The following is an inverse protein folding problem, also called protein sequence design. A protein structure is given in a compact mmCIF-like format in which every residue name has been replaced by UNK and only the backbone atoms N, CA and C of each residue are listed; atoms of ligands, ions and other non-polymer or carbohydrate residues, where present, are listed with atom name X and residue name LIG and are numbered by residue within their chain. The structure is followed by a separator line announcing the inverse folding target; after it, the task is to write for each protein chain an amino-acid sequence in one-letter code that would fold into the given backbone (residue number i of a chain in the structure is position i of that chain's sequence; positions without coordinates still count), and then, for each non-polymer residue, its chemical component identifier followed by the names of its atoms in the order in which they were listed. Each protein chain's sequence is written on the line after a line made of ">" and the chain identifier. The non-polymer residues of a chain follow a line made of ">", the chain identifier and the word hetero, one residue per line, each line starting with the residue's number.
data_IF_973105909908
#
_entry.id   IF_973105909908
#
_cell.length_a   1.000
_cell.length_b   1.000
_cell.length_c   1.000
_cell.angle_alpha   90.00
_cell.angle_beta   90.00
_cell.angle_gamma   90.00
#
_symmetry.space_group_name_H-M   'P 1'
#
loop_
_entity.id
_entity.type
_entity.pdbx_description
1 polymer ?
#
# COMPACT_ATOMS: atom_id res chain seq x y z
N UNK A 1 9.32 -2.56 -1.56
CA UNK A 1 7.89 -2.54 -1.15
C UNK A 1 7.87 -0.73 -0.90
N UNK A 2 8.60 -0.55 0.26
CA UNK A 2 8.03 0.63 0.54
C UNK A 2 8.99 1.78 -0.42
N UNK A 3 10.01 1.49 -1.15
CA UNK A 3 10.63 2.19 -1.66
C UNK A 3 9.38 2.36 -3.11
N UNK A 4 9.15 1.45 -3.73
CA UNK A 4 8.82 1.25 -5.00
C UNK A 4 7.08 1.90 -4.88
N UNK A 5 6.47 2.35 -3.98
CA UNK A 5 5.37 3.13 -3.63
C UNK A 5 5.76 4.66 -3.35
N UNK A 6 6.81 4.61 -2.70
CA UNK A 6 7.33 5.92 -2.79
C UNK A 6 7.79 6.69 -3.66
N UNK A 7 8.58 5.91 -4.80
CA UNK A 7 8.58 6.60 -5.88
C UNK A 7 7.45 6.89 -7.09
N UNK A 8 6.95 5.53 -6.75
CA UNK A 8 5.18 6.31 -7.41
C UNK A 8 4.10 7.00 -7.13
N UNK A 9 4.81 7.29 -5.80
CA UNK A 9 3.72 8.67 -4.97
C UNK A 9 4.25 9.67 -5.45
N UNK A 10 5.63 9.54 -5.30
CA UNK A 10 6.17 11.05 -6.15
C UNK A 10 5.63 11.81 -7.15
N UNK A 11 5.70 10.43 -8.35
CA UNK A 11 5.90 10.62 -9.59
C UNK A 11 4.45 11.38 -9.80
N UNK A 12 3.17 10.81 -8.86
CA UNK A 12 1.78 10.92 -8.89
C UNK A 12 1.62 12.60 -8.63
N UNK A 13 2.54 12.60 -7.48
CA UNK A 13 2.80 13.88 -6.73
C UNK A 13 2.96 15.19 -7.87
N UNK A 14 4.21 14.73 -8.15
CA UNK A 14 4.95 16.13 -9.23
C UNK A 14 3.46 16.26 -10.17
N UNK A 15 2.69 14.85 -11.06
CA UNK A 15 2.30 14.67 -11.92
C UNK A 15 0.99 15.63 -11.52
N UNK A 16 0.49 15.49 -10.63
CA UNK A 16 -0.79 16.69 -9.57
C UNK A 16 -0.75 18.17 -9.44
N UNK A 17 0.41 18.06 -9.12
CA UNK A 17 1.22 19.54 -8.75
C UNK A 17 1.15 20.06 -10.70
N UNK A 18 1.81 19.62 -11.50
CA UNK A 18 1.27 20.17 -12.80
C UNK A 18 0.21 20.31 -13.40
N UNK A 19 -0.88 19.68 -12.83
CA UNK A 19 -2.01 19.89 -13.42
C UNK A 19 -2.67 20.89 -12.67
N UNK A 20 -2.49 21.16 -11.24
CA UNK A 20 -2.73 22.52 -10.42
C UNK A 20 -2.58 23.62 -10.86
N UNK A 21 -0.75 23.40 -11.42
CA UNK A 21 -0.09 24.69 -12.16
C UNK A 21 -0.70 25.07 -13.22
N UNK A 22 -1.15 24.53 -14.41
CA UNK A 22 -1.94 24.24 -15.38
C UNK A 22 -3.35 24.81 -15.10
N UNK A 23 -4.34 24.35 -14.25
CA UNK A 23 -5.65 24.91 -14.11
C UNK A 23 -5.63 25.60 -13.09
N UNK A 24 -4.55 26.14 -11.79
CA UNK A 24 -5.08 27.03 -11.44
C UNK A 24 -3.38 27.61 -10.22
N UNK A 25 -2.98 28.38 -11.43
CA UNK A 25 -1.40 28.99 -10.86
C UNK A 25 -1.27 29.86 -9.70
N UNK A 26 -2.39 30.04 -9.16
CA UNK A 26 -2.41 30.63 -7.90
C UNK A 26 -2.82 29.93 -6.89
N UNK A 27 -3.31 28.78 -6.64
CA UNK A 27 -3.26 27.90 -5.83
C UNK A 27 -2.07 26.68 -5.85
N UNK A 28 -1.35 26.34 -6.70
CA UNK A 28 -0.27 26.29 -7.00
C UNK A 28 0.50 27.07 -6.27
N UNK A 29 0.68 28.31 -6.80
CA UNK A 29 1.90 29.11 -5.75
C UNK A 29 1.28 29.32 -4.46
N UNK A 30 0.71 29.19 -3.88
CA UNK A 30 0.20 29.33 -2.60
C UNK A 30 0.44 27.60 -1.82
N UNK A 31 0.39 26.44 -2.45
CA UNK A 31 0.76 25.21 -2.46
C UNK A 31 2.84 24.94 -2.20
N UNK A 32 3.05 25.60 -3.26
CA UNK A 32 4.85 25.77 -3.09
C UNK A 32 5.19 26.36 -1.85
N UNK A 33 4.76 28.06 -1.74
CA UNK A 33 5.04 28.99 -0.64
C UNK A 33 4.53 28.25 0.67
N UNK A 34 3.81 27.19 0.97
CA UNK A 34 3.35 26.67 2.30
C UNK A 34 4.80 25.79 2.54
N UNK A 35 5.19 25.30 1.85
CA UNK A 35 6.06 24.15 2.01
C UNK A 35 6.04 23.05 1.18
N UNK A 36 5.01 22.91 -0.22
CA UNK A 36 4.80 21.80 -1.05
C UNK A 36 3.94 20.94 -0.39
N UNK A 37 4.85 19.59 -0.18
CA UNK A 37 4.63 18.45 0.34
C UNK A 37 4.08 18.34 2.10
N UNK A 38 5.61 19.30 2.59
CA UNK A 38 5.93 19.06 3.54
C UNK A 38 4.86 20.05 4.42
N UNK A 39 4.37 21.32 3.84
CA UNK A 39 3.41 22.07 4.37
C UNK A 39 1.90 21.56 4.22
N UNK A 40 1.64 20.73 3.50
CA UNK A 40 -0.02 20.24 3.17
C UNK A 40 -0.30 20.10 4.91
N UNK A 41 -1.77 19.53 4.68
CA UNK A 41 -2.28 19.62 6.15
C UNK A 41 -2.77 17.81 5.65
N UNK A 42 -2.93 17.57 7.06
CA UNK A 42 -4.13 15.90 6.87
C UNK A 42 -5.09 15.81 5.86
N UNK A 43 -5.94 16.51 6.07
CA UNK A 43 -7.24 16.73 4.76
C UNK A 43 -6.42 16.58 2.91
N UNK A 44 -5.68 17.27 2.98
CA UNK A 44 -4.85 17.41 1.57
C UNK A 44 -4.21 16.12 1.48
N UNK A 45 -3.54 15.49 2.34
CA UNK A 45 -2.40 14.71 2.28
C UNK A 45 -3.75 13.59 1.96
N UNK A 46 -4.73 13.52 2.77
CA UNK A 46 -5.54 12.09 3.37
C UNK A 46 -6.29 12.19 1.48
N UNK A 47 -7.29 12.77 0.93
CA UNK A 47 -7.40 13.38 -0.26
C UNK A 47 -6.69 12.92 -1.64
N UNK A 48 -5.75 13.33 -1.06
CA UNK A 48 -4.67 12.77 -2.12
C UNK A 48 -4.19 11.73 -2.23
N UNK A 49 -3.49 11.07 -1.18
CA UNK A 49 -3.29 9.19 -0.93
C UNK A 49 -4.57 8.36 -1.25
N UNK A 50 -5.64 9.15 -1.19
CA UNK A 50 -7.69 8.57 -1.70
C UNK A 50 -7.37 8.24 -3.01
N UNK A 51 -6.69 9.69 -3.56
CA UNK A 51 -6.29 9.33 -5.18
C UNK A 51 -5.49 8.37 -5.79
N UNK A 52 -4.47 8.74 -5.32
CA UNK A 52 -3.37 7.30 -5.02
C UNK A 52 -3.55 6.09 -4.82
N UNK A 53 -4.42 5.59 -4.11
CA UNK A 53 -5.05 4.04 -3.63
C UNK A 53 -5.80 3.86 -5.07
N UNK A 54 -6.70 4.76 -5.42
CA UNK A 54 -7.30 4.43 -6.36
C UNK A 54 -6.78 3.97 -7.97
N UNK A 55 -5.87 4.96 -7.91
CA UNK A 55 -4.88 4.83 -9.06
C UNK A 55 -4.17 3.24 -9.24
N UNK A 56 -3.77 3.04 -7.68
CA UNK A 56 -2.97 1.60 -7.78
C UNK A 56 -3.64 0.26 -8.29
N UNK A 57 -5.38 0.60 -7.24
CA UNK A 57 -6.22 -0.84 -7.32
C UNK A 57 -7.12 -0.01 -7.37
N UNK A 58 -8.20 0.68 -8.40
CA UNK A 58 -9.52 0.99 -8.68
C UNK A 58 -9.98 1.48 -7.66
N UNK A 59 -11.55 2.04 -7.97
CA UNK A 59 -12.09 3.27 -7.37
C UNK A 59 -12.93 2.15 -6.51
N UNK A 60 -12.82 0.58 -6.51
CA UNK A 60 -13.22 -0.63 -5.79
C UNK A 60 -12.74 -0.92 -4.47
N UNK A 61 -11.47 -0.29 -3.97
CA UNK A 61 -10.97 -0.42 -2.64
C UNK A 61 -11.14 0.81 -2.16
N UNK A 62 -11.92 1.86 -2.40
CA UNK A 62 -12.72 2.85 -1.55
C UNK A 62 -14.22 3.50 -2.04
N UNK A 63 -14.84 1.99 -2.18
CA UNK A 63 -15.98 1.70 -2.50
C UNK A 63 -17.07 1.91 -1.15
N UNK A 64 -18.41 2.11 -1.89
CA UNK A 64 -19.36 2.66 -0.32
C UNK A 64 -19.78 1.58 0.68
N UNK A 65 -19.36 0.56 -0.11
CA UNK A 65 -19.55 -0.82 1.41
C UNK A 65 -18.42 -0.81 2.25
N UNK A 66 -17.41 0.23 2.21
CA UNK A 66 -16.61 0.33 3.48
C UNK A 66 -17.11 1.31 4.02
N UNK A 67 -16.93 1.27 5.64
CA UNK A 67 -16.77 2.02 6.56
C UNK A 67 -15.78 3.01 6.50
N UNK A 68 -16.31 4.77 7.01
CA UNK A 68 -15.34 5.79 6.97
C UNK A 68 -14.07 5.53 7.57
N UNK A 69 -14.37 4.72 8.68
CA UNK A 69 -13.18 3.93 9.43
C UNK A 69 -12.11 3.00 8.73
N UNK A 70 -12.92 1.84 7.95
CA UNK A 70 -12.33 1.06 7.38
C UNK A 70 -11.23 1.87 5.92
N UNK A 71 -12.02 2.90 5.05
CA UNK A 71 -11.19 3.91 5.24
C UNK A 71 -10.22 4.67 5.26
N UNK A 72 -10.07 5.19 6.07
CA UNK A 72 -9.48 5.63 7.22
C UNK A 72 -8.03 5.03 7.19
N UNK A 73 -8.30 3.84 7.94
CA UNK A 73 -7.22 2.31 8.34
C UNK A 73 -6.48 2.47 6.50
N UNK A 74 -7.03 2.25 5.92
CA UNK A 74 -6.29 2.05 4.49
C UNK A 74 -5.34 3.31 4.22
N UNK A 75 -6.18 4.36 4.42
CA UNK A 75 -5.75 5.43 3.92
C UNK A 75 -4.13 5.78 4.63
N UNK A 76 -4.20 5.62 6.28
CA UNK A 76 -3.42 5.61 7.25
C UNK A 76 -2.07 4.67 6.92
N UNK A 77 -2.10 3.37 6.58
CA UNK A 77 -1.39 2.34 6.01
C UNK A 77 -0.70 2.79 4.83
N UNK A 78 -1.49 3.22 4.12
CA UNK A 78 -0.50 3.54 2.69
C UNK A 78 0.15 4.96 2.74
N UNK A 79 -0.15 6.16 3.89
CA UNK A 79 0.34 6.72 4.46
C UNK A 79 1.86 6.38 4.85
N UNK A 80 1.56 5.47 6.06
CA UNK A 80 2.60 4.91 6.55
C UNK A 80 3.92 4.49 5.87
N UNK A 81 3.16 3.73 4.65
CA UNK A 81 4.00 3.45 3.67
C UNK A 81 5.01 4.14 2.67
N UNK A 82 4.37 5.12 2.78
CA UNK A 82 4.73 6.42 1.22
C UNK A 82 6.02 6.73 2.18
N UNK A 83 5.47 7.61 3.10
CA UNK A 83 6.14 8.61 4.51
C UNK A 83 6.82 8.16 5.32
N UNK A 84 6.78 6.77 5.24
CA UNK A 84 7.37 5.95 6.74
C UNK A 84 8.95 6.92 6.68
N UNK A 85 10.47 7.20 5.50
CA UNK A 85 10.98 7.94 5.26
C UNK A 85 11.21 9.32 6.08
N UNK A 86 10.25 9.64 6.09
CA UNK A 86 9.75 11.51 6.60
C UNK A 86 9.40 11.58 8.16
N UNK A 87 9.23 10.36 8.76
CA UNK A 87 8.11 10.06 10.11
C UNK A 87 9.01 11.06 11.18
N UNK A 88 10.40 11.60 11.03
CA UNK A 88 10.31 12.53 11.89
C UNK A 88 11.42 14.00 11.10
N UNK A 89 10.41 14.80 9.43
CA UNK A 89 10.97 15.46 9.20
C UNK A 89 9.95 17.27 9.61
N UNK A 90 9.16 16.43 10.26
CA UNK A 90 8.49 17.66 11.23
C UNK A 90 7.48 18.07 9.75
N UNK A 91 6.66 17.12 9.14
CA UNK A 91 5.67 16.76 7.97
C UNK A 91 4.43 17.66 8.78
N UNK A 92 3.54 18.69 8.32
CA UNK A 92 2.50 19.16 8.96
C UNK A 92 1.67 18.08 8.94
N UNK A 93 1.31 17.18 8.32
CA UNK A 93 0.07 16.49 8.11
C UNK A 93 0.67 15.10 8.90
N UNK A 94 2.17 14.64 9.59
CA UNK A 94 2.19 13.55 10.20
C UNK A 94 1.50 13.88 11.82
N UNK A 95 2.16 15.22 11.88
CA UNK A 95 1.70 16.14 13.41
C UNK A 95 0.45 16.01 13.58
N UNK A 96 -0.23 16.71 12.27
CA UNK A 96 -1.95 16.88 12.46
C UNK A 96 -2.71 15.15 13.03
N UNK A 97 -2.02 14.33 12.38
CA UNK A 97 -2.78 12.95 12.57
C UNK A 97 -2.52 12.39 14.16
N UNK A 98 -1.37 12.55 14.70
CA UNK A 98 -0.48 12.07 15.75
C UNK A 98 -1.24 13.12 16.67
N UNK A 99 -1.73 13.88 16.92
CA UNK A 99 -2.66 15.50 17.50
C UNK A 99 -4.03 14.52 17.35
N UNK A 100 -4.25 14.49 16.26
CA UNK A 100 -6.01 14.24 16.44
C UNK A 100 -6.09 12.39 16.87
N UNK A 101 -5.41 11.67 17.77
CA UNK A 101 -5.22 10.59 17.91
C UNK A 101 -5.40 11.11 19.80
N UNK A 102 -5.06 11.98 20.21
CA UNK A 102 -4.54 12.59 21.84
C UNK A 102 -6.19 13.21 22.23
N UNK A 103 -7.36 13.15 21.25
CA UNK A 103 -8.52 13.89 21.49
C UNK A 103 -9.19 12.33 21.81
N UNK A 104 -9.27 11.27 21.78
CA UNK A 104 -9.82 10.30 22.72
C UNK A 104 -9.72 8.91 21.77
N UNK A 105 -8.80 8.84 20.96
CA UNK A 105 -9.27 7.57 19.71
C UNK A 105 -8.59 6.04 21.01
N UNK A 106 -9.07 5.53 21.01
CA UNK A 106 -8.32 4.24 21.44
C UNK A 106 -7.34 3.26 21.06
N UNK A 107 -6.74 3.80 19.57
CA UNK A 107 -5.87 3.18 18.42
C UNK A 107 -4.84 4.40 18.05
N UNK A 108 -3.69 4.10 17.93
CA UNK A 108 -3.08 5.10 16.97
C UNK A 108 -3.39 4.96 15.60
N UNK A 109 -3.84 5.78 15.12
CA UNK A 109 -3.62 5.72 13.20
C UNK A 109 -2.99 5.02 12.93
N UNK A 110 -1.47 5.94 13.16
CA UNK A 110 -0.37 5.62 12.63
C UNK A 110 0.97 5.20 13.12
N UNK A 111 1.18 4.01 13.46
CA UNK A 111 2.36 3.36 14.07
C UNK A 111 3.53 3.06 12.93
N UNK A 112 4.55 4.60 12.72
CA UNK A 112 5.40 4.01 11.07
C UNK A 112 6.72 2.96 12.20
N UNK A 113 6.72 2.39 13.02
CA UNK A 113 7.86 1.09 13.58
C UNK A 113 6.93 0.09 13.47
N UNK A 114 6.06 0.01 12.53
CA UNK A 114 5.39 -1.35 11.83
C UNK A 114 5.92 -1.46 10.54
N UNK A 115 6.25 -0.26 10.08
CA UNK A 115 7.01 -0.27 8.52
C UNK A 115 8.56 -0.01 8.92
N UNK A 116 9.08 0.88 9.36
CA UNK A 116 10.19 1.21 9.55
C UNK A 116 10.92 -0.17 10.09
N UNK A 117 10.54 -0.70 11.19
CA UNK A 117 11.41 -1.68 11.51
C UNK A 117 11.87 -3.01 10.97
N UNK A 118 10.96 -3.41 9.98
CA UNK A 118 11.05 -4.33 9.16
C UNK A 118 11.99 -3.70 7.58
N UNK A 119 12.25 -2.39 7.41
CA UNK A 119 13.13 -1.64 6.82
C UNK A 119 14.38 -1.61 7.31
N UNK A 120 14.67 -1.47 8.61
CA UNK A 120 15.67 -1.30 9.22
C UNK A 120 16.52 -2.36 9.87
N UNK A 121 15.31 -3.37 10.74
CA UNK A 121 16.22 -4.55 11.46
C UNK A 121 16.18 -6.07 11.18
N UNK A 122 15.06 -5.88 9.71
CA UNK A 122 15.38 -7.23 9.27
C UNK A 122 15.14 -8.43 9.62
N UNK A 123 14.69 -8.15 11.19
CA UNK A 123 13.96 -9.21 11.72
C UNK A 123 12.65 -9.96 12.27
N UNK A 124 12.97 -11.78 12.27
CA UNK A 124 11.61 -12.10 11.87
C UNK A 124 10.72 -11.54 12.63
N UNK A 125 10.76 -11.28 13.78
CA UNK A 125 9.41 -10.61 14.70
C UNK A 125 8.64 -9.27 13.92
N UNK A 126 9.87 -8.23 13.84
CA UNK A 126 9.52 -7.35 12.84
C UNK A 126 8.46 -7.77 11.62
N UNK A 127 8.74 -8.80 10.64
CA UNK A 127 8.22 -9.33 9.58
C UNK A 127 6.94 -9.87 10.21
N UNK A 128 7.20 -10.71 11.21
CA UNK A 128 5.44 -10.81 11.88
C UNK A 128 4.81 -10.08 11.90
N UNK A 129 5.27 -8.90 13.03
CA UNK A 129 4.28 -8.13 13.05
C UNK A 129 3.94 -7.26 11.77
N UNK A 130 4.59 -7.01 10.86
CA UNK A 130 4.21 -6.15 9.91
C UNK A 130 2.87 -7.09 8.97
N UNK A 131 3.21 -8.51 9.13
CA UNK A 131 2.67 -9.43 8.16
C UNK A 131 0.95 -9.52 9.03
N UNK A 132 0.93 -9.10 10.57
CA UNK A 132 0.11 -9.46 11.09
C UNK A 132 -1.28 -8.37 10.99
N UNK A 133 -1.22 -7.12 10.12
CA UNK A 133 -1.96 -6.42 10.31
C UNK A 133 -2.88 -6.76 8.85
N UNK A 134 -3.96 -7.07 8.14
CA UNK A 134 -4.07 -6.99 7.06
C UNK A 134 -4.05 -6.28 5.52
N UNK A 135 -4.25 -5.10 5.79
CA UNK A 135 -3.29 -3.54 4.61
C UNK A 135 -2.20 -4.06 4.57
N UNK A 136 -1.36 -4.23 5.38
CA UNK A 136 0.20 -3.92 5.22
C UNK A 136 0.37 -5.85 4.34
N UNK A 137 -0.08 -6.58 4.74
CA UNK A 137 0.19 -7.67 3.74
C UNK A 137 -0.72 -8.18 2.51
N UNK A 138 -1.63 -7.11 2.49
CA UNK A 138 -2.03 -6.65 1.12
C UNK A 138 -1.68 -6.14 0.43
N UNK A 139 -0.83 -4.32 0.68
CA UNK A 139 -0.02 -3.81 -0.19
C UNK A 139 1.42 -4.49 -0.31
N UNK A 140 1.93 -5.07 0.50
CA UNK A 140 3.08 -6.38 0.20
C UNK A 140 2.58 -7.36 -1.08
N UNK A 141 2.06 -8.12 -0.77
CA UNK A 141 1.66 -9.11 -1.36
C UNK A 141 0.65 -8.58 -2.95
N UNK A 142 0.48 -7.68 -2.96
CA UNK A 142 -0.29 -6.86 -4.70
C UNK A 142 1.44 -6.18 -5.27
N UNK A 143 2.13 -6.29 -4.11
CA UNK A 143 3.51 -5.38 -4.99
C UNK A 143 4.50 -6.26 -5.39
N UNK A 144 4.53 -7.67 -4.76
CA UNK A 144 4.79 -8.46 -4.54
C UNK A 144 4.75 -9.79 -6.14
N UNK A 145 3.43 -9.51 -6.30
CA UNK A 145 2.47 -10.22 -7.73
C UNK A 145 2.37 -9.57 -8.77
N UNK A 146 2.90 -7.81 -8.43
CA UNK A 146 3.24 -6.94 -9.60
C UNK A 146 4.19 -7.29 -10.94
N UNK A 147 3.43 -7.13 -12.08
CA UNK A 147 4.85 -7.17 -13.14
C UNK A 147 5.59 -6.13 -12.44
N UNK A 148 5.01 -4.94 -12.56
CA UNK A 148 6.00 -3.40 -11.76
C UNK A 148 6.37 -3.68 -10.81
N UNK A 149 6.20 -4.49 -9.77
CA UNK A 149 6.98 -4.48 -8.26
C UNK A 149 8.47 -5.49 -8.41
N UNK A 150 8.24 -6.85 -9.82
CA UNK A 150 9.05 -7.67 -9.92
C UNK A 150 10.44 -6.52 -10.99
N UNK A 151 9.89 -5.65 -11.69
CA UNK A 151 10.51 -5.08 -12.72
C UNK A 151 11.43 -4.17 -11.76
N UNK A 152 10.77 -3.56 -10.90
CA UNK A 152 11.12 -2.29 -10.07
C UNK A 152 12.72 -3.20 -9.38
N UNK A 153 12.42 -4.16 -8.74
CA UNK A 153 13.07 -5.05 -8.48
C UNK A 153 14.60 -5.45 -8.98
N UNK A 154 14.44 -5.89 -10.19
CA UNK A 154 15.07 -6.37 -11.03
C UNK A 154 16.20 -5.21 -11.64
N UNK A 155 15.54 -3.56 -11.78
CA UNK A 155 16.19 -2.57 -12.00
C UNK A 155 16.99 -1.71 -11.37
N UNK A 156 17.46 -2.50 -9.58
CA UNK A 156 18.05 -1.66 -8.85
C UNK A 156 19.21 -1.84 -9.05
N UNK A 157 20.31 -0.96 -9.17
CA UNK A 157 21.73 -1.07 -9.51
C UNK A 157 22.41 -1.93 -8.78
N UNK A 158 22.43 -2.37 -8.08
CA UNK A 158 23.25 -3.63 -6.80
C UNK A 158 22.32 -4.92 -7.27
N UNK A 159 21.62 -5.12 -8.28
CA UNK A 159 20.76 -6.32 -8.88
C UNK A 159 21.51 -6.65 -9.95
N UNK A 160 22.72 -6.05 -10.52
CA UNK A 160 23.51 -6.93 -11.60
C UNK A 160 23.53 -8.23 -11.74
N UNK A 161 24.04 -9.15 -10.60
CA UNK A 161 23.93 -10.46 -10.14
C UNK A 161 22.91 -11.40 -10.51
N UNK A 162 23.30 -12.31 -11.64
CA UNK A 162 22.37 -13.30 -11.82
C UNK A 162 21.68 -14.26 -10.55
N UNK A 163 22.59 -14.55 -9.70
CA UNK A 163 22.12 -15.99 -8.57
C UNK A 163 21.73 -14.68 -7.32
N UNK A 164 22.14 -13.20 -7.06
CA UNK A 164 21.61 -12.34 -6.55
C UNK A 164 20.28 -12.54 -6.57
N UNK A 165 19.83 -12.09 -8.12
CA UNK A 165 18.53 -11.91 -8.29
C UNK A 165 17.40 -13.09 -8.36
N UNK A 166 18.52 -14.05 -8.57
CA UNK A 166 17.53 -15.80 -8.19
C UNK A 166 17.18 -15.75 -6.52
N UNK A 167 18.22 -15.56 -5.78
CA UNK A 167 17.46 -15.26 -4.54
C UNK A 167 16.86 -14.19 -4.15
N UNK A 168 16.34 -13.00 -4.62
CA UNK A 168 15.73 -12.12 -4.06
C UNK A 168 14.36 -12.82 -5.03
N UNK A 169 13.98 -13.43 -5.75
CA UNK A 169 13.09 -14.12 -6.37
C UNK A 169 12.24 -15.14 -5.13
N UNK A 170 13.29 -16.02 -4.91
CA UNK A 170 13.00 -16.78 -4.07
C UNK A 170 12.33 -16.17 -2.60
N UNK A 171 13.08 -15.46 -1.97
CA UNK A 171 12.88 -14.53 -0.94
C UNK A 171 11.64 -13.88 -0.91
N UNK A 172 11.36 -13.09 -1.95
CA UNK A 172 10.16 -12.58 -2.32
C UNK A 172 9.10 -13.42 -2.65
N UNK A 173 8.90 -14.31 -3.35
CA UNK A 173 7.76 -15.60 -3.15
C UNK A 173 7.19 -16.13 -1.84
N UNK A 174 8.92 -16.22 -1.02
CA UNK A 174 8.23 -16.81 0.38
C UNK A 174 7.80 -15.86 1.10
N UNK A 175 8.23 -14.28 1.21
CA UNK A 175 7.33 -13.73 1.60
C UNK A 175 5.89 -12.81 1.19
N UNK A 176 5.58 -13.44 0.55
CA UNK A 176 4.31 -13.34 -0.87
C UNK A 176 3.32 -14.03 -0.30
N UNK A 177 3.82 -15.16 0.10
CA UNK A 177 2.99 -16.52 0.38
C UNK A 177 2.75 -16.66 2.11
N UNK A 178 3.88 -15.86 2.79
CA UNK A 178 3.50 -15.70 4.26
C UNK A 178 2.36 -14.14 4.07
N UNK A 179 2.37 -13.34 3.49
CA UNK A 179 1.74 -12.35 3.37
C UNK A 179 0.17 -12.55 2.79
N UNK A 180 0.22 -13.53 2.03
CA UNK A 180 -1.00 -14.23 1.63
C UNK A 180 -1.73 -15.67 2.61
N UNK A 181 -0.48 -15.99 3.16
CA UNK A 181 -1.53 -16.75 4.53
C UNK A 181 -1.75 -16.25 5.84
N UNK A 182 -0.92 -15.12 5.85
CA UNK A 182 -1.69 -14.41 6.78
C UNK A 182 -3.01 -13.61 6.67
N UNK A 183 -3.09 -13.10 5.41
CA UNK A 183 -4.65 -12.78 5.00
C UNK A 183 -5.61 -13.99 4.67
N UNK A 184 -5.57 -14.83 4.64
CA UNK A 184 -5.78 -15.82 4.82
C UNK A 184 -6.41 -16.46 6.15
N UNK A 185 -5.71 -16.71 7.12
CA UNK A 185 -6.27 -16.56 8.42
C UNK A 185 -6.74 -15.39 8.96
N UNK A 186 -6.82 -14.66 8.96
CA UNK A 186 -7.52 -12.73 9.54
C UNK A 186 -8.66 -13.49 8.76
N UNK A 187 -9.07 -13.81 7.79
CA UNK A 187 -10.43 -13.89 7.13
C UNK A 187 -10.71 -15.16 7.91
N UNK A 188 -9.79 -16.17 7.99
CA UNK A 188 -10.75 -17.31 8.72
C UNK A 188 -11.23 -16.98 9.66
N UNK A 189 -10.68 -16.64 10.79
CA UNK A 189 -10.64 -16.07 12.06
C UNK A 189 -12.14 -15.09 12.01
N UNK A 190 -12.39 -14.67 11.01
CA UNK A 190 -14.02 -13.94 11.45
C UNK A 190 -13.65 -12.57 11.25
N UNK A 191 -12.84 -12.15 11.31
CA UNK A 191 -12.03 -10.16 11.24
C UNK A 191 -12.89 -9.87 9.77
N UNK A 192 -13.93 -9.29 10.67
CA UNK A 192 -15.32 -9.00 9.69
C UNK A 192 -14.86 -8.04 9.18
N UNK A 193 -14.08 -7.45 9.53
CA UNK A 193 -13.45 -5.49 9.36
C UNK A 193 -12.76 -5.47 7.23
N UNK A 194 -12.46 -7.15 7.03
CA UNK A 194 -11.76 -6.71 5.43
C UNK A 194 -12.42 -7.97 4.44
N UNK A 195 -13.47 -8.65 4.90
CA UNK A 195 -14.19 -9.27 3.73
C UNK A 195 -14.08 -8.89 2.13
N UNK A 196 -14.24 -7.48 1.65
CA UNK A 196 -14.22 -6.74 0.41
C UNK A 196 -13.08 -6.62 0.20
N UNK A 197 -11.79 -6.79 1.09
CA UNK A 197 -10.29 -6.42 0.81
C UNK A 197 -10.20 -7.69 0.18
N UNK A 198 -10.32 -9.02 0.47
CA UNK A 198 -9.97 -10.00 -0.18
C UNK A 198 -10.25 -10.42 -1.60
N UNK A 199 -11.81 -10.14 -1.45
CA UNK A 199 -12.68 -10.09 -2.57
C UNK A 199 -11.47 -9.33 -3.88
N UNK A 200 -11.07 -8.05 -3.43
CA UNK A 200 -9.97 -7.43 -3.77
C UNK A 200 -8.49 -8.02 -3.96
N UNK A 201 -8.16 -8.52 -3.57
CA UNK A 201 -6.93 -9.69 -3.35
C UNK A 201 -7.20 -10.46 -4.67
N UNK A 202 -8.10 -11.41 -4.51
CA UNK A 202 -8.79 -12.25 -5.65
C UNK A 202 -9.12 -11.53 -6.68
N UNK A 203 -9.36 -10.34 -6.67
CA UNK A 203 -9.63 -9.92 -8.38
C UNK A 203 -8.09 -9.28 -8.66
N UNK A 204 -7.15 -8.70 -7.74
CA UNK A 204 -5.92 -8.88 -8.40
C UNK A 204 -4.86 -9.85 -8.59
N UNK A 205 -5.36 -11.25 -8.00
CA UNK A 205 -5.10 -12.19 -8.06
C UNK A 205 -5.73 -12.82 -9.67
N UNK A 206 -6.86 -12.64 -9.65
CA UNK A 206 -7.21 -12.81 -11.30
C UNK A 206 -7.25 -11.65 -12.25
N UNK A 207 -6.82 -10.89 -11.95
CA UNK A 207 -6.07 -9.73 -12.99
C UNK A 207 -4.73 -9.39 -13.46
N UNK A 208 -3.91 -10.31 -12.49
CA UNK A 208 -2.86 -10.66 -13.07
C UNK A 208 -2.54 -12.09 -13.59
N UNK A 209 -3.58 -13.16 -13.08
CA UNK A 209 -3.86 -14.62 -13.68
C UNK A 209 -4.61 -14.16 -15.18
N UNK A 210 -5.44 -13.03 -15.20
CA UNK A 210 -6.09 -12.44 -16.25
C UNK A 210 -4.75 -12.04 -17.46
N UNK A 211 -3.56 -11.60 -17.00
CA UNK A 211 -2.63 -11.70 -17.74
C UNK A 211 -1.96 -13.11 -18.75
N UNK A 212 -2.39 -14.13 -17.84
CA UNK A 212 -2.13 -15.40 -18.55
C UNK A 212 -2.90 -16.84 -17.90
N UNK A 213 -4.57 -16.61 -18.65
CA UNK A 213 -4.92 -18.11 -18.89
C UNK A 213 -5.30 -18.97 -18.13
N UNK A 214 -5.70 -18.77 -16.52
CA UNK A 214 -6.04 -20.11 -15.68
C UNK A 214 -7.24 -20.35 -14.93
N UNK A 215 -8.18 -19.38 -15.07
CA UNK A 215 -9.71 -19.35 -14.61
C UNK A 215 -10.90 -20.06 -15.28
N UNK A 216 -10.35 -20.10 -16.50
CA UNK A 216 -11.15 -20.75 -17.11
C UNK A 216 -11.47 -22.49 -17.16
N UNK A 217 -10.86 -23.32 -16.98
CA UNK A 217 -10.08 -24.67 -16.36
C UNK A 217 -10.18 -24.61 -15.20
N UNK A 218 -10.39 -23.85 -13.97
CA UNK A 218 -11.12 -24.57 -12.88
C UNK A 218 -12.55 -24.64 -12.61
N UNK A 219 -13.03 -23.37 -13.22
CA UNK A 219 -14.87 -23.38 -13.01
C UNK A 219 -15.49 -24.53 -14.13
N UNK A 220 -14.48 -25.86 -14.72
CA UNK A 220 -14.60 -26.36 -15.47
C UNK A 220 -14.30 -27.99 -14.94
N UNK A 221 -13.28 -27.99 -13.77
CA UNK A 221 -13.27 -29.54 -12.82
C UNK A 221 -14.10 -29.81 -12.21
N UNK A 222 -15.21 -28.70 -11.37
CA UNK A 222 -16.09 -28.78 -9.89
C UNK A 222 -16.90 -29.08 -9.96
N UNK A 223 -17.97 -28.94 -11.88
CA UNK A 223 -19.16 -29.00 -12.37
C UNK A 223 -19.02 -30.54 -12.95
N UNK A 224 -18.62 -31.59 -12.75
CA UNK A 224 -18.59 -32.34 -13.40
C UNK A 224 -18.65 -33.91 -12.72
N UNK A 225 -19.02 -33.79 -11.10
CA UNK A 225 -19.03 -34.85 -10.16
C UNK A 225 -20.62 -34.66 -9.49
N UNK A 226 -21.66 -34.30 -9.97
CA UNK A 226 -22.73 -35.02 -9.46
C UNK A 226 -23.24 -36.06 -10.42
#
# INVERSE_FOLDING_TARGET
>A
MTEFYKEKFSKFFEEKMMELKKANFSAWQKTIKSGGLTGMSRDNITAMVNQFIVLLFGDSIMAEDLSAEEQEEITHCVMMIVFSHRYNKGDRFIHEVEQAFDEGSTRNPIDFSIVRDVMYKYSRKAQDRFFSFPIQSFLFASFALSDEGLHFLQKKPDNNDPEKLRRLRIDLAELKNQAVKCLKIQFDQGDAQFSSTIDSVERVQQSVVVGQHLLGHLKKMTKGLL
#
